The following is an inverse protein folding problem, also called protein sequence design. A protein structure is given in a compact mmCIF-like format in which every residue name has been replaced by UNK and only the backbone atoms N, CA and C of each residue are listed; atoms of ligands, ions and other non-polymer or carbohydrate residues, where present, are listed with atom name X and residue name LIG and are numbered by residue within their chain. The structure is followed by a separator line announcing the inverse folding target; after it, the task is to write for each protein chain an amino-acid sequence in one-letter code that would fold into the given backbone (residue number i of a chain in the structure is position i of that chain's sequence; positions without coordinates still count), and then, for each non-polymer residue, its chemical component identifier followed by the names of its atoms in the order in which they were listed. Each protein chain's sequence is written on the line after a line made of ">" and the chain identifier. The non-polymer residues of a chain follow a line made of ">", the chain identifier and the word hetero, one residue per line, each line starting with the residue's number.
data_IF_146360138633
#
_entry.id   IF_146360138633
#
_cell.length_a   1.000
_cell.length_b   1.000
_cell.length_c   1.000
_cell.angle_alpha   90.00
_cell.angle_beta   90.00
_cell.angle_gamma   90.00
#
_symmetry.space_group_name_H-M   'P 1'
#
loop_
_entity.id
_entity.type
_entity.pdbx_description
1 polymer ?
#
# COMPACT_ATOMS: atom_id res chain seq x y z
N UNK A 1 45.04 16.25 -23.75
CA UNK A 1 44.75 15.53 -23.66
C UNK A 1 44.41 14.92 -22.00
N UNK A 2 44.56 15.60 -21.25
CA UNK A 2 44.14 15.73 -19.71
C UNK A 2 42.50 16.59 -19.19
N UNK A 3 42.43 17.16 -20.06
CA UNK A 3 41.17 18.37 -19.88
C UNK A 3 40.00 17.46 -20.56
N UNK A 4 40.20 16.18 -21.22
CA UNK A 4 38.93 15.63 -22.09
C UNK A 4 38.95 14.57 -21.30
N UNK A 5 39.83 13.97 -20.24
CA UNK A 5 39.40 12.70 -19.70
C UNK A 5 39.00 12.94 -18.26
N UNK A 6 39.01 14.60 -18.19
CA UNK A 6 38.33 14.75 -16.76
C UNK A 6 36.85 15.30 -17.27
N UNK A 7 36.45 15.39 -18.07
CA UNK A 7 35.15 15.80 -18.58
C UNK A 7 34.70 15.04 -19.03
N UNK A 8 35.00 13.34 -19.20
CA UNK A 8 34.32 12.24 -19.80
C UNK A 8 34.03 11.45 -18.55
N UNK A 9 34.60 11.74 -16.97
CA UNK A 9 34.63 11.55 -15.89
C UNK A 9 33.34 11.75 -15.27
N UNK A 10 32.76 12.86 -15.68
CA UNK A 10 32.17 14.20 -15.30
C UNK A 10 30.36 13.72 -15.46
N UNK A 11 30.62 13.20 -16.82
CA UNK A 11 29.13 12.71 -17.72
C UNK A 11 29.37 11.20 -17.56
N UNK A 12 30.25 10.57 -17.23
CA UNK A 12 30.02 8.95 -16.51
C UNK A 12 28.93 9.09 -15.11
N UNK A 13 29.77 9.63 -14.28
CA UNK A 13 28.85 10.09 -12.73
C UNK A 13 27.45 9.87 -12.46
N UNK A 14 26.97 10.88 -14.08
CA UNK A 14 25.55 11.37 -14.20
C UNK A 14 24.60 10.43 -14.24
N UNK A 15 24.95 9.16 -14.89
CA UNK A 15 24.41 7.92 -15.37
C UNK A 15 23.53 6.82 -14.23
N UNK A 16 24.35 7.00 -13.33
CA UNK A 16 23.87 6.35 -11.95
C UNK A 16 23.05 6.64 -11.51
N UNK A 17 22.70 8.05 -11.57
CA UNK A 17 21.44 8.14 -10.68
C UNK A 17 19.81 8.00 -11.50
N UNK A 18 19.60 8.08 -12.43
CA UNK A 18 18.79 7.62 -13.42
C UNK A 18 17.73 6.41 -12.74
N UNK A 19 18.51 5.25 -12.27
CA UNK A 19 17.97 3.90 -11.85
C UNK A 19 16.72 4.23 -10.96
N UNK A 20 17.10 4.81 -10.01
CA UNK A 20 16.04 4.88 -8.27
C UNK A 20 15.03 5.58 -9.32
N UNK A 21 14.04 5.70 -10.39
CA UNK A 21 12.98 6.43 -10.60
C UNK A 21 12.34 4.95 -11.74
N UNK A 22 13.09 4.26 -12.24
CA UNK A 22 12.33 3.23 -12.78
C UNK A 22 11.64 2.05 -12.29
N UNK A 23 12.83 1.53 -10.71
CA UNK A 23 11.89 0.90 -10.51
C UNK A 23 10.70 0.82 -9.28
N UNK A 24 10.52 2.26 -8.80
CA UNK A 24 9.58 3.21 -8.66
C UNK A 24 8.15 2.88 -9.64
N UNK A 25 8.52 3.14 -10.65
CA UNK A 25 6.88 3.54 -11.93
C UNK A 25 6.94 1.87 -12.26
N UNK A 26 7.49 0.79 -12.20
CA UNK A 26 7.28 -0.80 -12.28
C UNK A 26 6.58 -0.84 -11.41
N UNK A 27 7.32 -0.85 -9.84
CA UNK A 27 5.92 -1.36 -8.79
C UNK A 27 4.87 -0.63 -8.34
N UNK A 28 4.79 0.66 -8.94
CA UNK A 28 3.41 1.31 -8.87
C UNK A 28 2.70 0.94 -9.79
N UNK A 29 3.27 0.45 -11.19
CA UNK A 29 2.26 -0.30 -11.98
C UNK A 29 1.90 -1.57 -11.78
N UNK A 30 2.64 -2.14 -10.87
CA UNK A 30 2.31 -3.50 -10.50
C UNK A 30 1.14 -3.92 -9.97
N UNK A 31 1.44 -2.61 -8.21
CA UNK A 31 0.25 -2.88 -7.44
C UNK A 31 -1.45 -1.95 -7.94
N UNK A 32 -1.31 -1.38 -8.90
CA UNK A 32 -1.91 -1.07 -9.66
C UNK A 32 -2.80 -1.90 -10.54
N UNK A 33 -1.97 -2.61 -11.48
CA UNK A 33 -2.95 -4.01 -11.95
C UNK A 33 -3.62 -4.69 -10.70
N UNK A 34 -2.82 -5.04 -9.61
CA UNK A 34 -3.51 -5.74 -8.35
C UNK A 34 -4.47 -5.31 -7.54
N UNK A 35 -4.43 -3.86 -7.43
CA UNK A 35 -5.57 -2.99 -7.14
C UNK A 35 -6.90 -3.12 -8.12
N UNK A 36 -6.54 -3.01 -9.57
CA UNK A 36 -7.71 -3.38 -10.28
C UNK A 36 -8.28 -4.50 -10.59
N UNK A 37 -7.44 -5.46 -10.18
CA UNK A 37 -8.31 -6.97 -9.95
C UNK A 37 -8.80 -7.42 -9.09
N UNK A 38 -8.61 -6.62 -7.61
CA UNK A 38 -9.52 -6.77 -6.55
C UNK A 38 -10.41 -5.57 -7.23
N UNK A 39 -10.32 -4.68 -7.43
CA UNK A 39 -11.71 -4.12 -7.34
C UNK A 39 -12.70 -4.40 -8.67
N UNK A 40 -12.20 -5.43 -9.47
CA UNK A 40 -13.18 -5.98 -10.14
C UNK A 40 -14.55 -6.98 -9.72
N UNK A 41 -14.32 -7.22 -8.20
CA UNK A 41 -15.16 -8.00 -7.49
C UNK A 41 -15.78 -7.03 -6.12
N UNK A 42 -15.64 -5.65 -6.51
CA UNK A 42 -15.94 -4.34 -5.12
C UNK A 42 -17.14 -3.73 -6.03
N UNK A 43 -17.91 -2.84 -5.02
CA UNK A 43 -18.16 -3.15 -3.37
C UNK A 43 -18.05 -4.43 -2.87
N UNK A 44 -18.09 -4.87 -2.20
CA UNK A 44 -18.56 -6.30 -1.77
C UNK A 44 -18.81 -5.93 -0.13
N UNK A 45 -19.51 -6.43 0.30
CA UNK A 45 -19.52 -6.73 2.00
C UNK A 45 -18.78 -7.67 2.68
N UNK A 46 -18.10 -7.47 3.36
CA UNK A 46 -17.44 -8.37 4.03
C UNK A 46 -17.76 -9.18 5.41
N UNK A 47 -18.97 -8.27 5.96
CA UNK A 47 -19.81 -8.04 6.95
C UNK A 47 -21.14 -7.24 7.36
N UNK A 48 -21.96 -7.41 7.99
CA UNK A 48 -23.01 -6.53 7.93
C UNK A 48 -22.42 -4.77 8.34
N UNK A 49 -21.54 -4.58 8.85
CA UNK A 49 -20.79 -3.31 9.34
C UNK A 49 -20.24 -3.41 8.36
N UNK A 50 -19.04 -4.10 7.76
CA UNK A 50 -17.90 -3.23 6.78
C UNK A 50 -18.62 -3.31 5.10
N UNK A 51 -18.17 -2.70 4.46
CA UNK A 51 -18.00 -2.81 2.95
C UNK A 51 -16.81 -2.64 2.06
N UNK A 52 -15.75 -3.33 2.01
CA UNK A 52 -14.90 -3.13 1.20
C UNK A 52 -15.52 -2.23 -0.44
N UNK A 53 -14.76 -1.06 -0.61
CA UNK A 53 -15.82 -0.78 -1.49
C UNK A 53 -14.33 -0.61 -3.10
N UNK A 54 -12.86 -0.32 -2.42
CA UNK A 54 -11.96 -0.23 -3.52
C UNK A 54 -10.10 -0.29 -2.89
N UNK A 55 -9.55 -0.63 -3.46
CA UNK A 55 -8.25 -0.54 -3.42
C UNK A 55 -8.00 0.59 -4.50
N UNK A 56 -6.74 0.91 -4.12
CA UNK A 56 -6.21 2.45 -4.74
C UNK A 56 -4.89 2.29 -4.40
N UNK A 57 -3.94 3.16 -5.09
CA UNK A 57 -2.68 3.08 -5.26
C UNK A 57 -1.92 4.57 -5.04
N UNK A 58 -1.43 4.77 -4.52
CA UNK A 58 -0.43 6.29 -4.31
C UNK A 58 1.11 6.45 -5.37
N UNK A 59 1.12 7.59 -5.58
CA UNK A 59 2.22 7.81 -6.18
C UNK A 59 3.79 7.25 -5.78
N UNK A 60 3.42 7.13 -4.30
CA UNK A 60 4.96 6.75 -3.21
C UNK A 60 4.16 5.04 -3.50
N UNK A 61 3.79 4.46 -3.88
CA UNK A 61 3.59 3.14 -3.78
C UNK A 61 2.86 2.34 -2.77
N UNK A 62 2.42 3.26 -2.02
CA UNK A 62 1.36 2.86 -1.10
C UNK A 62 0.11 2.16 -1.65
N UNK A 63 -0.16 0.63 -0.96
CA UNK A 63 -1.20 0.21 -1.60
C UNK A 63 -2.59 0.54 -0.34
N UNK A 64 -3.50 0.98 -1.11
CA UNK A 64 -4.88 1.52 0.17
C UNK A 64 -5.88 0.56 0.08
N UNK A 65 -6.24 -0.01 0.85
CA UNK A 65 -7.41 -0.64 0.99
C UNK A 65 -8.72 0.29 2.01
N UNK A 66 -9.74 0.70 0.77
CA UNK A 66 -10.73 1.58 1.36
C UNK A 66 -11.88 0.68 1.75
N UNK A 67 -12.45 1.46 2.70
CA UNK A 67 -13.80 0.23 3.62
C UNK A 67 -14.68 1.63 4.07
N UNK A 68 -16.12 1.16 3.61
CA UNK A 68 -16.84 1.79 4.65
C UNK A 68 -17.44 1.37 5.69
N UNK A 69 -17.74 1.77 6.73
CA UNK A 69 -18.17 1.02 8.44
C UNK A 69 -19.81 2.06 8.35
N UNK A 70 -20.64 0.77 8.45
CA UNK A 70 -21.77 1.08 8.09
C UNK A 70 -22.95 1.13 9.39
N UNK A 71 -23.94 1.57 9.48
CA UNK A 71 -24.91 1.35 10.73
C UNK A 71 -24.08 1.44 12.31
N UNK A 72 -22.86 1.98 12.22
CA UNK A 72 -22.50 2.62 14.04
C UNK A 72 -22.24 3.56 14.44
N UNK A 73 -22.97 3.93 15.46
CA UNK A 73 -22.87 5.09 16.12
C UNK A 73 -21.66 5.67 16.69
N UNK A 74 -20.69 4.69 16.91
CA UNK A 74 -19.36 4.88 17.51
C UNK A 74 -18.33 4.46 16.99
N UNK A 75 -18.33 4.47 15.46
CA UNK A 75 -17.33 3.20 14.71
C UNK A 75 -15.65 3.10 15.35
N UNK A 76 -14.77 4.24 15.61
CA UNK A 76 -13.84 4.31 16.55
C UNK A 76 -13.35 3.32 17.49
N UNK A 77 -14.64 3.62 18.03
CA UNK A 77 -14.15 2.08 19.26
C UNK A 77 -14.12 0.74 18.64
N UNK A 78 -14.66 0.92 17.86
CA UNK A 78 -15.06 -0.82 17.53
C UNK A 78 -13.40 -0.98 16.35
N UNK A 79 -13.07 -0.14 16.06
CA UNK A 79 -11.67 -0.31 15.18
C UNK A 79 -10.30 -0.45 16.26
N UNK A 80 -10.62 0.31 16.87
CA UNK A 80 -9.60 0.47 17.77
C UNK A 80 -9.58 -0.71 19.01
N UNK A 81 -10.55 -1.36 19.24
CA UNK A 81 -10.79 -2.93 19.63
C UNK A 81 -9.90 -4.02 18.61
N UNK A 82 -10.12 -3.43 17.42
CA UNK A 82 -9.66 -4.87 16.60
C UNK A 82 -8.04 -4.71 16.12
N UNK A 83 -7.78 -3.48 16.11
CA UNK A 83 -6.37 -2.97 15.91
C UNK A 83 -5.57 -3.48 15.82
N UNK A 84 -5.38 -4.04 16.86
CA UNK A 84 -4.09 -4.83 17.49
C UNK A 84 -3.86 -6.70 16.61
N UNK A 85 -5.22 -6.95 17.06
CA UNK A 85 -5.54 -8.60 16.10
C UNK A 85 -5.87 -8.32 14.87
N UNK A 86 -6.05 -6.99 14.14
CA UNK A 86 -5.72 -7.03 12.57
C UNK A 86 -4.39 -6.91 12.48
N UNK A 87 -3.80 -6.03 12.80
CA UNK A 87 -2.22 -5.83 12.92
C UNK A 87 -1.48 -7.18 12.86
N UNK A 88 -1.76 -7.79 13.98
CA UNK A 88 -0.87 -9.31 13.69
C UNK A 88 -1.36 -10.34 13.22
N UNK A 89 -2.71 -10.38 12.59
CA UNK A 89 -3.50 -10.97 12.04
C UNK A 89 -2.42 -10.92 9.76
N UNK A 90 -2.68 -9.42 9.90
CA UNK A 90 -1.72 -8.97 8.69
C UNK A 90 -0.17 -9.35 8.66
N UNK A 91 0.87 -9.86 9.38
CA UNK A 91 2.02 -10.02 9.90
C UNK A 91 1.81 -11.47 9.60
N UNK A 92 0.76 -12.14 10.03
CA UNK A 92 0.93 -13.38 10.09
C UNK A 92 0.51 -14.22 8.34
N UNK A 93 -0.55 -13.39 7.41
CA UNK A 93 -0.94 -13.38 6.72
C UNK A 93 0.53 -12.91 5.15
N UNK A 94 1.03 -11.79 5.14
CA UNK A 94 2.42 -11.61 5.11
C UNK A 94 3.44 -12.34 4.72
N UNK A 95 3.73 -13.40 5.94
CA UNK A 95 4.62 -14.43 5.64
C UNK A 95 4.31 -15.43 4.96
N UNK A 96 2.54 -16.14 5.47
CA UNK A 96 2.17 -17.08 4.44
C UNK A 96 1.69 -17.24 3.53
N UNK A 97 1.09 -16.39 3.70
CA UNK A 97 0.60 -15.81 1.82
C UNK A 97 1.44 -15.70 0.90
N UNK A 98 1.90 -16.47 -0.38
CA UNK A 98 2.94 -16.14 -1.52
C UNK A 98 2.51 -15.11 -2.15
N UNK A 99 0.88 -14.48 -2.70
CA UNK A 99 0.48 -13.75 -3.15
C UNK A 99 1.29 -12.30 -2.28
N UNK A 100 0.99 -12.34 -1.04
CA UNK A 100 1.90 -11.28 -0.39
C UNK A 100 3.36 -11.00 -0.59
N UNK A 101 4.20 -11.71 -1.07
CA UNK A 101 5.68 -11.79 -1.28
C UNK A 101 5.80 -10.72 -1.89
N UNK A 102 5.57 -10.18 -3.20
CA UNK A 102 5.84 -9.05 -4.12
C UNK A 102 5.61 -7.86 -2.81
N UNK A 103 4.74 -7.30 -1.78
CA UNK A 103 4.67 -6.23 -1.10
C UNK A 103 5.70 -6.46 0.04
N UNK A 104 6.17 -7.65 0.38
CA UNK A 104 7.60 -7.86 1.20
C UNK A 104 8.98 -7.55 0.58
N UNK A 105 9.11 -7.93 -0.96
CA UNK A 105 10.17 -7.91 -1.68
C UNK A 105 10.42 -6.78 -2.08
N UNK A 106 9.32 -5.68 -2.30
CA UNK A 106 9.27 -4.11 -2.69
C UNK A 106 9.29 -3.16 -2.07
N UNK A 107 9.34 -3.67 -0.15
CA UNK A 107 9.09 -2.75 0.16
C UNK A 107 7.53 -1.98 0.75
N UNK A 108 6.73 -2.38 0.33
CA UNK A 108 5.26 -1.23 -0.38
C UNK A 108 4.91 -1.43 1.51
N UNK A 109 4.34 0.30 1.51
CA UNK A 109 3.29 0.42 2.97
C UNK A 109 2.18 0.01 2.30
N UNK A 110 1.21 -0.18 3.50
CA UNK A 110 -0.41 -0.91 3.04
C UNK A 110 -0.72 0.13 4.36
N UNK A 111 -1.58 0.75 3.99
CA UNK A 111 -3.38 1.35 4.75
C UNK A 111 -4.09 0.90 4.16
N UNK A 112 -5.17 0.65 5.38
CA UNK A 112 -6.66 0.62 5.51
C UNK A 112 -7.18 1.72 6.17
N UNK A 113 -7.86 2.06 4.97
CA UNK A 113 -8.99 3.57 5.24
C UNK A 113 -10.42 3.37 5.62
N UNK A 114 -10.71 3.86 6.77
CA UNK A 114 -11.90 3.26 7.27
C UNK A 114 -12.62 4.86 7.07
N UNK A 115 -14.09 4.87 6.16
CA UNK A 115 -14.51 6.38 6.25
C UNK A 115 -16.04 5.96 6.74
N UNK A 116 -16.82 6.46 7.41
CA UNK A 116 -18.26 6.38 7.69
C UNK A 116 -18.78 6.19 6.36
N UNK A 117 -20.26 6.21 6.65
CA UNK A 117 -21.39 6.68 5.43
C UNK A 117 -21.41 7.78 4.21
N UNK A 118 -21.01 8.98 4.95
CA UNK A 118 -20.62 10.14 4.79
C UNK A 118 -19.38 10.22 4.06
N UNK A 119 -18.39 9.15 4.11
CA UNK A 119 -17.30 9.15 3.55
C UNK A 119 -16.00 10.21 4.23
N UNK A 120 -16.50 10.34 5.67
CA UNK A 120 -15.72 10.57 6.56
C UNK A 120 -14.65 9.57 7.40
N UNK A 121 -13.79 10.44 7.29
CA UNK A 121 -12.71 9.47 7.58
C UNK A 121 -12.59 9.15 9.17
N UNK A 122 -12.90 7.77 9.54
CA UNK A 122 -12.69 7.19 10.63
C UNK A 122 -11.35 6.94 11.28
N UNK A 123 -10.89 6.11 10.70
CA UNK A 123 -9.77 5.49 10.83
C UNK A 123 -8.31 5.47 10.00
N UNK A 124 -7.22 5.71 9.72
CA UNK A 124 -6.46 5.63 9.18
C UNK A 124 -5.39 4.37 9.97
N UNK A 125 -5.37 2.98 9.47
CA UNK A 125 -4.02 2.16 10.04
C UNK A 125 -3.20 2.20 8.86
N UNK A 126 -2.11 2.68 9.23
CA UNK A 126 -0.54 2.00 8.12
C UNK A 126 0.43 1.08 8.73
N UNK A 127 0.66 -0.05 8.15
CA UNK A 127 1.50 -0.77 8.48
C UNK A 127 2.72 -1.16 7.11
N UNK A 128 3.86 -0.20 7.93
CA UNK A 128 4.91 -0.20 7.11
C UNK A 128 5.47 -1.92 6.49
N UNK A 129 6.32 -1.74 5.92
CA UNK A 129 7.19 -2.99 5.43
C UNK A 129 8.07 -3.48 6.37
N UNK A 130 8.27 -2.81 7.20
CA UNK A 130 9.14 -3.28 8.33
C UNK A 130 8.30 -3.98 9.09
N UNK A 131 7.16 -3.77 9.20
CA UNK A 131 6.19 -4.38 10.56
C UNK A 131 5.99 -6.05 10.16
N UNK A 132 6.18 -6.61 9.07
CA UNK A 132 6.09 -7.70 8.52
C UNK A 132 7.07 -9.06 8.01
N UNK A 133 8.38 -7.63 7.99
CA UNK A 133 9.73 -8.16 7.44
C UNK A 133 10.25 -9.13 8.29
#
# INVERSE_FOLDING_TARGET
>A
MKKSLLILSIVLSSILFTQCGADKRAINKKLTEMASTLNESTPVMLNNFTRFDDATVTEENVFQYNYTVLNIQNPDSLIKEVEISLIENIKHEFNTNPQLRFFKENNVSIEYVYNDENRELIRRIQIDSSNYK
#
